data_IF_769887992530
#
_entry.id   IF_769887992530
#
_cell.length_a   1.000
_cell.length_b   1.000
_cell.length_c   1.000
_cell.angle_alpha   90.00
_cell.angle_beta   90.00
_cell.angle_gamma   90.00
#
_symmetry.space_group_name_H-M   'P 1'
#
loop_
_entity.id
_entity.type
_entity.pdbx_description
1 polymer ?
#
# COMPACT_ATOMS: atom_id res chain seq x y z
N UNK A 1 -10.00 -9.93 -5.76
CA UNK A 1 -9.41 -10.22 -4.42
C UNK A 1 -8.68 -9.53 -3.70
N UNK A 2 -8.79 -9.16 -2.40
CA UNK A 2 -7.94 -8.38 -1.87
C UNK A 2 -6.93 -9.07 -1.56
N UNK A 3 -5.96 -8.10 -1.30
CA UNK A 3 -4.35 -8.18 -1.09
C UNK A 3 -3.56 -7.90 -0.15
N UNK A 4 -2.84 -8.31 0.65
CA UNK A 4 -1.90 -7.78 1.64
C UNK A 4 -0.82 -7.23 0.90
N UNK A 5 -0.38 -6.33 0.80
CA UNK A 5 1.02 -6.02 0.37
C UNK A 5 2.25 -4.97 1.49
N UNK A 6 3.24 -5.64 1.84
CA UNK A 6 4.24 -5.22 2.56
C UNK A 6 5.33 -4.82 1.45
N UNK A 7 5.90 -3.40 1.99
CA UNK A 7 7.07 -2.91 1.16
C UNK A 7 7.38 -1.61 2.09
N UNK A 8 8.25 -1.10 1.08
CA UNK A 8 9.29 0.36 1.60
C UNK A 8 8.49 1.11 0.45
N UNK A 9 8.20 2.38 0.92
CA UNK A 9 8.08 3.98 0.12
C UNK A 9 9.51 4.57 -0.07
N UNK A 10 9.92 5.21 -0.74
CA UNK A 10 11.27 6.07 -0.98
C UNK A 10 10.35 7.08 -0.50
N UNK A 11 10.23 7.40 0.85
CA UNK A 11 9.98 8.51 1.50
C UNK A 11 11.35 9.44 2.08
N UNK A 12 11.22 10.73 1.76
CA UNK A 12 12.00 11.96 2.24
C UNK A 12 12.27 12.51 3.60
N UNK A 13 13.42 12.30 4.20
CA UNK A 13 13.39 12.92 5.82
C UNK A 13 12.12 13.71 5.94
N UNK A 14 11.72 14.75 5.07
CA UNK A 14 11.24 15.77 5.18
C UNK A 14 9.83 15.87 4.81
N UNK A 15 9.04 14.35 4.77
CA UNK A 15 7.68 14.37 4.61
C UNK A 15 6.53 13.54 6.11
N UNK A 16 5.82 14.31 6.47
CA UNK A 16 5.28 13.89 7.48
C UNK A 16 4.83 12.57 7.29
N UNK A 17 5.10 11.48 7.85
CA UNK A 17 4.19 10.18 7.67
C UNK A 17 2.63 10.25 7.59
N UNK A 18 2.44 10.82 8.52
CA UNK A 18 0.53 10.77 8.98
C UNK A 18 -0.16 11.34 8.09
N UNK A 19 0.60 12.14 7.05
CA UNK A 19 0.04 12.93 5.86
C UNK A 19 0.35 12.19 4.62
N UNK A 20 1.74 11.29 4.62
CA UNK A 20 1.52 10.31 3.54
C UNK A 20 0.72 8.85 3.40
N UNK A 21 0.74 8.68 4.47
CA UNK A 21 -0.84 7.67 5.12
C UNK A 21 -1.87 7.89 4.59
N UNK A 22 -2.62 9.64 5.02
CA UNK A 22 -3.39 10.17 4.71
C UNK A 22 -3.87 10.07 3.06
N UNK A 23 -3.18 10.44 2.51
CA UNK A 23 -3.26 10.59 0.99
C UNK A 23 -3.09 8.78 0.23
N UNK A 24 -2.60 7.92 0.74
CA UNK A 24 -2.59 6.58 0.56
C UNK A 24 -3.99 6.09 0.57
N UNK A 25 -4.52 6.20 2.30
CA UNK A 25 -6.36 6.10 2.40
C UNK A 25 -7.01 6.98 1.55
N UNK A 26 -6.94 7.74 1.00
CA UNK A 26 -7.58 8.64 -0.13
C UNK A 26 -7.89 7.86 -1.15
N UNK A 27 -6.79 6.92 -1.65
CA UNK A 27 -6.54 6.34 -3.04
C UNK A 27 -8.42 4.79 -2.77
N UNK A 28 -8.97 4.71 -4.10
CA UNK A 28 -10.12 4.18 -4.05
C UNK A 28 -9.69 2.60 -4.13
N UNK A 29 -8.18 2.18 -4.48
CA UNK A 29 -8.06 0.79 -4.61
C UNK A 29 -7.13 0.26 -2.88
N UNK A 30 -7.04 1.04 -2.27
CA UNK A 30 -6.28 0.84 -0.65
C UNK A 30 -7.68 1.08 0.82
N UNK A 31 -7.50 -0.10 0.98
CA UNK A 31 -8.71 -0.57 1.72
C UNK A 31 -8.31 0.29 2.99
N UNK A 32 -6.74 -0.08 3.70
CA UNK A 32 -6.33 -0.01 4.63
C UNK A 32 -5.07 -0.01 4.33
N UNK A 33 -4.08 1.10 4.85
CA UNK A 33 -2.90 1.25 5.25
C UNK A 33 -2.02 2.24 6.57
N UNK A 34 -0.74 1.37 6.89
CA UNK A 34 -0.12 1.60 7.84
C UNK A 34 0.97 1.97 7.15
N UNK A 35 1.45 3.38 7.45
CA UNK A 35 3.16 3.63 6.80
C UNK A 35 3.93 3.86 8.40
N UNK A 36 4.74 3.56 8.69
CA UNK A 36 5.98 3.74 9.53
C UNK A 36 7.07 4.65 9.35
N UNK A 37 7.78 5.52 10.34
CA UNK A 37 8.55 6.13 10.11
C UNK A 37 9.78 5.64 9.39
N UNK A 38 10.19 4.50 9.13
CA UNK A 38 11.44 4.41 8.07
C UNK A 38 11.01 3.68 7.20
N UNK A 39 9.84 3.99 6.71
CA UNK A 39 8.99 3.93 5.13
C UNK A 39 8.55 2.74 5.00
N UNK A 40 8.83 1.84 5.95
CA UNK A 40 8.01 0.55 5.55
C UNK A 40 6.48 0.71 5.58
N UNK A 41 5.84 -0.17 5.23
CA UNK A 41 4.33 0.12 4.85
C UNK A 41 3.49 -1.34 4.90
N UNK A 42 2.46 -1.74 5.26
CA UNK A 42 1.74 -2.80 5.07
C UNK A 42 0.29 -1.74 4.05
N UNK A 43 -0.14 -2.28 2.99
CA UNK A 43 -1.26 -2.00 2.86
C UNK A 43 -2.23 -2.86 2.23
N UNK A 44 -3.99 -3.06 2.43
CA UNK A 44 -4.75 -3.88 2.24
C UNK A 44 -4.98 -2.88 0.92
N UNK A 45 -5.12 -4.02 -0.51
CA UNK A 45 -5.68 -3.17 -1.78
C UNK A 45 -6.39 -4.15 -2.01
N UNK A 46 -7.35 -3.65 -2.32
CA UNK A 46 -9.21 -4.25 -3.45
C UNK A 46 -8.54 -4.34 -4.73
N UNK A 47 -9.35 -5.28 -5.41
CA UNK A 47 -9.32 -5.40 -6.95
C UNK A 47 -9.67 -4.01 -7.40
N UNK A 48 -9.61 -3.32 -8.88
CA UNK A 48 -10.56 -2.93 -9.72
C UNK A 48 -10.07 -3.24 -10.85
N UNK A 49 -11.78 -3.11 -11.06
CA UNK A 49 -11.84 -3.53 -12.72
C UNK A 49 -11.04 -3.06 -13.85
N UNK A 50 -9.83 -3.72 -14.64
CA UNK A 50 -9.01 -3.40 -15.62
C UNK A 50 -7.49 -3.62 -15.25
N UNK A 51 -7.12 -2.57 -13.64
CA UNK A 51 -6.63 -2.39 -13.17
C UNK A 51 -5.34 -3.21 -12.55
N UNK A 52 -4.27 -3.48 -12.42
CA UNK A 52 -3.75 -4.09 -11.04
C UNK A 52 -3.51 -2.99 -10.24
N UNK A 53 -4.00 -2.84 -8.91
CA UNK A 53 -3.76 -2.49 -7.53
C UNK A 53 -2.26 -2.76 -7.29
N UNK A 54 -1.42 -3.50 -6.97
CA UNK A 54 -0.49 -3.06 -6.94
C UNK A 54 1.23 -2.70 -7.86
N UNK A 55 0.38 -2.46 -9.14
CA UNK A 55 1.31 -1.80 -10.12
C UNK A 55 0.75 -0.17 -9.83
N UNK A 56 -0.46 0.05 -9.84
CA UNK A 56 -1.21 1.61 -9.50
C UNK A 56 -0.60 1.92 -8.25
N UNK A 57 -0.22 0.92 -7.23
CA UNK A 57 0.56 1.66 -5.79
C UNK A 57 1.91 1.61 -5.89
N UNK A 58 2.67 1.01 -6.77
CA UNK A 58 4.16 1.11 -7.01
C UNK A 58 4.21 2.50 -7.92
N UNK A 59 2.99 2.93 -9.04
CA UNK A 59 3.31 4.00 -9.73
C UNK A 59 2.85 5.47 -9.04
N UNK A 60 2.08 5.30 -8.28
CA UNK A 60 1.44 6.51 -7.46
C UNK A 60 2.12 6.66 -6.47
N UNK A 61 2.99 6.04 -5.58
CA UNK A 61 3.77 6.07 -3.90
C UNK A 61 5.10 5.51 -4.19
N UNK A 62 5.90 5.66 -5.32
CA UNK A 62 7.48 5.85 -5.16
C UNK A 62 7.74 4.75 -4.25
N UNK A 63 7.28 3.57 -4.71
CA UNK A 63 7.57 2.05 -3.60
C UNK A 63 9.33 2.13 -4.10
N UNK A 64 10.06 1.97 -3.18
CA UNK A 64 11.42 1.51 -3.57
C UNK A 64 11.74 -0.27 -3.53
N UNK A 65 10.74 -0.83 -2.83
CA UNK A 65 10.59 -2.21 -2.45
C UNK A 65 9.36 -3.12 -2.41
N UNK A 66 8.46 -4.10 -2.69
CA UNK A 66 7.60 -5.02 -2.60
C UNK A 66 8.31 -6.18 -1.94
N UNK A 67 8.38 -6.64 -0.39
CA UNK A 67 8.55 -7.35 0.17
C UNK A 67 7.66 -8.76 0.21
N UNK A 68 6.14 -8.51 0.20
CA UNK A 68 5.23 -10.06 0.43
C UNK A 68 4.04 -9.11 -0.10
N UNK A 69 3.68 -9.79 -1.29
CA UNK A 69 2.42 -10.07 -1.65
C UNK A 69 1.40 -11.16 -1.27
N UNK A 70 0.54 -10.51 -0.16
CA UNK A 70 -0.08 -11.97 0.20
C UNK A 70 -1.76 -12.00 -0.59
N UNK A 71 -1.77 -12.73 -1.47
CA UNK A 71 -3.82 -13.07 -1.54
C UNK A 71 -4.77 -13.29 -0.47
N UNK A 72 -6.04 -12.39 0.05
CA UNK A 72 -6.24 -12.76 0.96
C UNK A 72 -7.46 -13.60 0.87
N UNK A 73 -7.39 -14.95 0.21
CA UNK A 73 -8.75 -15.69 -0.13
C UNK A 73 -9.14 -17.18 1.12
N UNK A 74 -8.08 -16.30 1.72
CA UNK A 74 -8.43 -17.50 3.20
C UNK A 74 -8.04 -17.14 4.71
N UNK A 75 -8.83 -16.04 5.03
CA UNK A 75 -8.49 -15.21 6.22
C UNK A 75 -10.18 -15.52 6.41
N UNK A 76 -10.98 -16.96 6.26
CA UNK A 76 -11.87 -17.32 7.10
C UNK A 76 -11.42 -17.03 9.37
N UNK A 77 -12.07 -16.23 9.46
CA UNK A 77 -12.10 -16.25 11.02
C UNK A 77 -12.91 -16.94 11.72
#
# INVERSE_FOLDING_TARGET
MPKLVRGILEISEIQDIAFFQYKMLLKDYIYRVKVDQDGSFEAILRDIPRENSVELLKREFKVREIRDIIDLEKLEV
#
